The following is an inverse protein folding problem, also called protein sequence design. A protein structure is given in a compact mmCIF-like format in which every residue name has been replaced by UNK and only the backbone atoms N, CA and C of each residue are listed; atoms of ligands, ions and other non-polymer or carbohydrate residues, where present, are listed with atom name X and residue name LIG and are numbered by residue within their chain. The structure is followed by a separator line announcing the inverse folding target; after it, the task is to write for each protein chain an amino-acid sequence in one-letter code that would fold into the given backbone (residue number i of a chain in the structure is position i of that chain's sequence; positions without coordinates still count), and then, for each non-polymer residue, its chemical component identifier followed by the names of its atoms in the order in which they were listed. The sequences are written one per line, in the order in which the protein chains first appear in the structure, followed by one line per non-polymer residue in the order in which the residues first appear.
data_IF_481671639728
#
_entry.id   IF_481671639728
#
_cell.length_a   1.000
_cell.length_b   1.000
_cell.length_c   1.000
_cell.angle_alpha   90.00
_cell.angle_beta   90.00
_cell.angle_gamma   90.00
#
_symmetry.space_group_name_H-M   'P 1'
#
loop_
_entity.id
_entity.type
_entity.pdbx_description
1 polymer ?
#
# COMPACT_ATOMS: atom_id res chain seq x y z
N UNK A 1 13.55 -26.02 -2.22
CA UNK A 1 13.19 -25.83 -1.31
C UNK A 1 12.60 -24.49 -1.40
N UNK A 2 11.03 -24.00 -1.16
CA UNK A 2 10.64 -22.61 -1.52
C UNK A 2 10.85 -21.91 -0.07
N UNK A 3 12.11 -20.80 -0.20
CA UNK A 3 12.34 -20.66 0.54
C UNK A 3 11.55 -18.86 1.10
N UNK A 4 11.52 -18.75 1.98
CA UNK A 4 11.04 -16.87 2.18
C UNK A 4 12.01 -15.96 1.28
N UNK A 5 10.99 -15.17 0.50
CA UNK A 5 12.08 -14.41 0.08
C UNK A 5 12.49 -13.27 1.15
N UNK A 6 12.16 -12.87 2.37
CA UNK A 6 12.50 -12.48 3.44
C UNK A 6 14.12 -12.83 3.82
N UNK A 7 13.34 -14.24 3.68
CA UNK A 7 15.20 -15.02 3.99
C UNK A 7 16.63 -15.21 3.37
N UNK A 8 15.90 -15.20 1.99
CA UNK A 8 16.70 -14.87 0.28
C UNK A 8 17.16 -14.05 0.26
N UNK A 9 16.75 -12.71 0.38
CA UNK A 9 17.38 -11.88 0.12
C UNK A 9 17.07 -10.52 1.01
N UNK A 10 17.52 -11.09 2.40
CA UNK A 10 16.98 -10.02 3.70
C UNK A 10 17.40 -8.47 3.17
N UNK A 11 18.85 -8.26 2.82
CA UNK A 11 19.31 -6.99 2.60
C UNK A 11 18.52 -5.83 1.30
N UNK A 12 18.02 -6.83 0.22
CA UNK A 12 17.29 -6.54 -0.85
C UNK A 12 16.07 -5.48 -0.54
N UNK A 13 14.98 -6.48 0.63
CA UNK A 13 14.01 -6.18 1.33
C UNK A 13 14.18 -4.59 1.93
N UNK A 14 15.38 -4.62 3.10
CA UNK A 14 15.50 -3.78 4.03
C UNK A 14 15.53 -2.09 2.80
N UNK A 15 16.45 -2.42 1.78
CA UNK A 15 17.14 -1.57 1.21
C UNK A 15 15.84 -0.95 0.63
N UNK A 16 14.55 -1.81 -0.29
CA UNK A 16 13.48 -1.42 -0.65
C UNK A 16 12.40 -0.48 0.02
N UNK A 17 12.44 -1.10 1.47
CA UNK A 17 11.52 -0.68 2.58
C UNK A 17 12.24 0.71 2.73
N UNK A 18 13.23 0.90 2.74
CA UNK A 18 13.83 2.37 3.09
C UNK A 18 13.67 3.20 2.37
N UNK A 19 13.40 2.93 0.81
CA UNK A 19 13.43 3.87 -0.35
C UNK A 19 12.20 4.50 -0.67
N UNK A 20 11.31 3.26 -0.48
CA UNK A 20 9.48 3.17 -0.42
C UNK A 20 9.37 4.59 0.52
N UNK A 21 9.87 4.92 1.93
CA UNK A 21 9.86 5.84 2.60
C UNK A 21 10.30 6.93 2.96
N UNK A 22 11.67 6.69 2.35
CA UNK A 22 12.56 8.13 2.59
C UNK A 22 12.31 8.66 1.46
N UNK A 23 11.53 8.00 0.18
CA UNK A 23 11.19 9.04 -1.61
C UNK A 23 9.95 9.82 -1.13
N UNK A 24 9.10 9.87 -0.60
CA UNK A 24 7.66 10.94 -0.75
C UNK A 24 8.56 11.97 0.36
N UNK A 25 9.64 11.93 1.66
CA UNK A 25 10.16 12.52 2.51
C UNK A 25 11.14 13.62 1.61
N UNK A 26 12.03 13.02 1.05
CA UNK A 26 13.23 13.52 -0.05
C UNK A 26 12.55 14.57 -1.04
N UNK A 27 11.13 14.24 -1.69
CA UNK A 27 10.36 14.98 -2.27
C UNK A 27 10.30 16.40 -2.03
N UNK A 28 9.55 16.14 -1.24
CA UNK A 28 9.28 16.90 -0.06
C UNK A 28 9.94 18.25 0.30
N UNK A 29 11.48 17.77 0.72
CA UNK A 29 12.40 18.79 0.92
C UNK A 29 12.59 19.26 -0.49
N UNK A 30 13.20 18.60 -1.42
CA UNK A 30 13.36 19.07 -2.74
C UNK A 30 12.12 20.08 -3.28
N UNK A 31 11.14 19.89 -3.47
CA UNK A 31 10.10 20.89 -3.65
C UNK A 31 10.01 22.43 -3.28
N UNK A 32 10.25 21.63 -1.40
CA UNK A 32 10.58 23.03 -0.58
C UNK A 32 11.82 23.77 -0.78
N UNK A 33 12.94 23.32 -0.81
CA UNK A 33 13.94 24.15 -1.18
C UNK A 33 14.33 25.09 -2.47
N UNK A 34 13.61 24.37 -3.72
CA UNK A 34 13.20 24.67 -5.06
C UNK A 34 12.03 25.94 -5.14
N UNK A 35 11.34 26.33 -3.92
CA UNK A 35 10.57 27.04 -3.83
C UNK A 35 8.78 26.72 -4.57
N UNK A 36 8.95 25.26 -4.80
CA UNK A 36 7.75 24.66 -5.54
C UNK A 36 6.85 24.54 -5.35
N UNK A 37 6.75 24.91 -3.68
CA UNK A 37 5.56 24.72 -2.31
C UNK A 37 5.82 25.60 -1.95
N UNK A 38 4.45 26.21 -1.73
CA UNK A 38 4.23 27.24 -0.28
C UNK A 38 3.25 26.84 1.00
N UNK A 39 3.53 27.15 1.95
CA UNK A 39 2.80 27.31 2.91
C UNK A 39 2.10 28.21 3.30
N UNK A 40 0.76 28.08 2.82
CA UNK A 40 -0.68 28.87 2.96
C UNK A 40 -1.03 28.80 4.35
N UNK A 41 -0.50 29.70 5.30
CA UNK A 41 -1.67 29.94 6.49
C UNK A 41 -3.20 30.29 6.23
N UNK A 42 -3.91 29.39 5.83
CA UNK A 42 -5.70 29.06 5.79
C UNK A 42 -6.22 29.75 7.49
N UNK A 43 -7.32 30.79 7.03
CA UNK A 43 -8.13 31.61 7.81
C UNK A 43 -8.45 30.61 8.78
N UNK A 44 -8.80 29.31 9.12
CA UNK A 44 -8.87 28.34 9.53
C UNK A 44 -7.78 27.88 9.88
N UNK A 45 -7.39 27.23 11.20
CA UNK A 45 -6.34 27.04 11.75
C UNK A 45 -4.88 25.63 10.76
N UNK A 46 -5.33 25.14 9.88
CA UNK A 46 -4.96 24.39 9.10
C UNK A 46 -3.98 24.86 8.13
N UNK A 47 -2.27 24.67 8.24
CA UNK A 47 -1.33 24.66 6.81
C UNK A 47 -1.73 24.22 5.77
N UNK A 48 -2.51 24.61 4.53
CA UNK A 48 -2.22 24.23 3.31
C UNK A 48 -1.23 24.34 2.37
N UNK A 49 -0.73 23.27 1.85
CA UNK A 49 0.20 22.94 0.72
C UNK A 49 -0.16 23.38 -0.62
N UNK A 50 0.30 24.87 -0.95
CA UNK A 50 -0.15 25.40 -2.18
C UNK A 50 1.16 24.98 -3.51
N UNK A 51 0.81 24.72 -4.50
CA UNK A 51 1.84 24.70 -5.36
C UNK A 51 2.01 25.30 -6.26
N UNK A 52 3.03 25.75 -6.48
CA UNK A 52 3.52 26.98 -7.65
C UNK A 52 3.19 26.66 -9.02
N UNK A 53 3.23 25.75 -9.54
CA UNK A 53 2.54 25.34 -10.67
C UNK A 53 1.98 23.65 -11.06
N UNK A 54 0.99 23.85 -11.77
CA UNK A 54 0.38 22.51 -12.34
C UNK A 54 1.09 21.61 -13.04
N UNK A 55 2.78 21.88 -13.31
CA UNK A 55 3.49 20.43 -13.10
C UNK A 55 3.79 19.98 -12.53
N UNK A 56 4.07 20.64 -11.46
CA UNK A 56 4.74 20.06 -9.67
C UNK A 56 3.27 19.05 -9.53
N UNK A 57 2.41 19.77 -9.33
CA UNK A 57 0.67 18.80 -9.04
C UNK A 57 0.69 17.39 -9.85
N UNK A 58 0.80 17.35 -11.46
CA UNK A 58 1.05 16.46 -12.10
C UNK A 58 1.99 15.58 -11.87
N UNK A 59 3.61 16.10 -11.30
CA UNK A 59 4.26 15.15 -11.12
C UNK A 59 4.06 14.35 -9.87
N UNK A 60 3.33 15.07 -9.05
CA UNK A 60 3.17 14.50 -7.47
C UNK A 60 1.97 13.16 -7.67
N UNK A 61 1.01 13.71 -8.74
CA UNK A 61 0.03 13.02 -8.80
C UNK A 61 1.17 10.69 -9.60
N UNK A 62 2.12 11.72 -10.72
CA UNK A 62 2.63 10.73 -11.26
C UNK A 62 3.25 9.75 -10.22
N UNK A 63 3.99 10.45 -9.56
CA UNK A 63 4.83 9.59 -8.91
C UNK A 63 4.48 8.97 -7.38
N UNK A 64 3.33 9.39 -6.79
CA UNK A 64 2.41 9.28 -5.55
C UNK A 64 1.31 8.71 -5.73
N UNK A 65 0.60 8.11 -7.10
CA UNK A 65 -0.33 7.34 -7.70
C UNK A 65 -0.01 6.44 -8.62
N UNK A 66 0.22 7.21 -10.09
CA UNK A 66 0.55 6.20 -11.30
C UNK A 66 1.72 5.45 -10.95
N UNK A 67 2.91 5.94 -9.94
CA UNK A 67 3.88 4.77 -10.45
C UNK A 67 3.48 3.46 -9.62
N UNK A 68 2.50 3.98 -8.23
CA UNK A 68 1.98 2.52 -7.64
C UNK A 68 1.21 1.97 -8.17
N UNK A 69 0.22 2.41 -9.51
CA UNK A 69 -0.86 1.60 -10.25
C UNK A 69 0.38 0.66 -11.36
N UNK A 70 1.62 1.30 -12.36
CA UNK A 70 2.08 0.30 -12.88
C UNK A 70 2.74 -0.32 -12.45
N UNK A 71 3.37 -0.37 -11.21
CA UNK A 71 4.24 -1.42 -9.96
C UNK A 71 3.33 -2.48 -10.03
N UNK A 72 2.31 -2.28 -9.39
CA UNK A 72 1.63 -3.26 -8.88
C UNK A 72 0.69 -3.72 -10.26
N UNK A 73 0.97 -3.53 -11.28
CA UNK A 73 0.23 -3.75 -12.78
C UNK A 73 1.69 -4.82 -13.25
N UNK A 74 2.68 -4.63 -13.27
CA UNK A 74 3.86 -4.84 -13.37
C UNK A 74 3.80 -5.81 -12.72
N UNK A 75 4.00 -6.18 -11.17
CA UNK A 75 4.26 -7.26 -10.28
C UNK A 75 3.01 -8.36 -10.65
N UNK A 76 1.96 -8.12 -11.13
CA UNK A 76 0.81 -9.14 -11.17
C UNK A 76 1.36 -9.81 -12.90
N UNK A 77 1.98 -8.86 -13.95
CA UNK A 77 1.96 -9.46 -14.65
C UNK A 77 3.36 -10.16 -15.14
N UNK A 78 4.45 -9.90 -13.87
CA UNK A 78 5.73 -10.53 -14.04
C UNK A 78 5.48 -12.18 -13.07
N UNK A 79 4.54 -12.40 -12.20
CA UNK A 79 3.81 -13.44 -11.13
C UNK A 79 2.84 -14.01 -12.52
N UNK A 80 2.27 -13.66 -13.07
CA UNK A 80 1.49 -14.39 -14.01
C UNK A 80 2.67 -15.25 -15.18
N UNK A 81 3.74 -14.46 -15.71
CA UNK A 81 4.62 -14.42 -16.68
C UNK A 81 5.66 -15.76 -15.56
N UNK A 82 5.56 -15.95 -14.41
CA UNK A 82 6.44 -16.67 -13.83
C UNK A 82 5.74 -18.33 -13.41
N UNK A 83 4.15 -17.70 -13.34
CA UNK A 83 3.52 -18.66 -13.26
C UNK A 83 3.30 -19.59 -14.77
N UNK A 84 3.28 -19.38 -15.53
CA UNK A 84 3.19 -19.55 -16.94
C UNK A 84 4.22 -20.04 -17.38
N UNK A 85 5.62 -19.96 -17.02
CA UNK A 85 7.03 -20.45 -17.43
C UNK A 85 7.33 -21.45 -16.29
N UNK A 86 6.59 -21.70 -15.50
CA UNK A 86 6.97 -22.74 -14.30
C UNK A 86 5.90 -24.31 -14.87
N UNK A 87 5.54 -24.01 -16.01
CA UNK A 87 4.89 -24.88 -16.58
C UNK A 87 5.29 -26.33 -16.76
N UNK A 88 6.23 -27.29 -15.83
CA UNK A 88 6.68 -28.66 -16.29
C UNK A 88 6.75 -29.70 -15.39
N UNK A 89 5.79 -29.71 -14.58
CA UNK A 89 5.02 -30.72 -13.68
C UNK A 89 3.77 -31.30 -13.20
N UNK A 90 3.40 -32.31 -12.91
CA UNK A 90 1.99 -33.03 -12.81
C UNK A 90 1.19 -32.01 -11.63
N UNK A 91 1.63 -31.68 -10.75
CA UNK A 91 1.04 -30.45 -9.51
C UNK A 91 0.39 -29.44 -10.52
N UNK A 92 0.06 -29.47 -11.67
CA UNK A 92 0.14 -28.28 -12.46
C UNK A 92 -1.70 -27.71 -12.58
N UNK A 93 -2.70 -28.42 -12.60
CA UNK A 93 -3.90 -27.77 -12.55
C UNK A 93 -4.24 -27.30 -11.06
N UNK A 94 -3.53 -28.13 -10.05
CA UNK A 94 -4.48 -26.93 -8.73
C UNK A 94 -3.66 -25.88 -8.64
N UNK A 95 -2.26 -26.02 -8.79
CA UNK A 95 -1.42 -25.36 -8.83
C UNK A 95 -1.74 -23.43 -9.55
N UNK A 96 -1.97 -24.14 -10.83
CA UNK A 96 -2.41 -22.75 -11.78
C UNK A 96 -3.94 -22.33 -11.29
N UNK A 97 -4.84 -23.45 -11.10
CA UNK A 97 -6.26 -22.43 -10.41
C UNK A 97 -6.07 -22.08 -8.84
N UNK A 98 -5.14 -22.14 -8.25
CA UNK A 98 -4.92 -21.51 -7.04
C UNK A 98 -4.37 -20.06 -7.27
N UNK A 99 -3.12 -20.17 -8.15
CA UNK A 99 -2.50 -18.56 -8.98
C UNK A 99 -3.52 -17.58 -9.12
N UNK A 100 -4.81 -18.43 -10.09
CA UNK A 100 -5.68 -17.47 -10.66
C UNK A 100 -6.85 -17.01 -9.51
N UNK A 101 -7.24 -17.74 -8.71
CA UNK A 101 -7.96 -17.37 -7.74
C UNK A 101 -6.48 -16.20 -6.57
N UNK A 102 -5.64 -16.57 -6.72
CA UNK A 102 -4.97 -15.58 -6.13
C UNK A 102 -5.00 -14.37 -6.43
N UNK A 103 -4.84 -14.54 -8.05
CA UNK A 103 -4.83 -12.80 -8.97
C UNK A 103 -6.17 -12.10 -9.01
N UNK A 104 -7.30 -12.98 -8.60
CA UNK A 104 -8.17 -12.52 -8.78
C UNK A 104 -8.78 -11.42 -7.40
N UNK A 105 -8.08 -11.96 -6.28
CA UNK A 105 -8.12 -11.74 -4.65
C UNK A 105 -7.28 -10.38 -5.13
N UNK A 106 -6.39 -10.88 -5.55
CA UNK A 106 -5.37 -9.38 -5.19
C UNK A 106 -6.12 -8.16 -6.47
N UNK A 107 -6.49 -8.31 -7.52
CA UNK A 107 -7.61 -7.84 -8.56
C UNK A 107 -8.58 -7.09 -7.39
N UNK A 108 -9.08 -7.92 -6.48
CA UNK A 108 -10.53 -7.47 -5.83
C UNK A 108 -10.01 -5.97 -5.31
N UNK A 109 -8.90 -6.27 -4.06
CA UNK A 109 -8.53 -5.50 -3.28
C UNK A 109 -7.86 -4.36 -3.95
N UNK A 110 -7.29 -4.50 -5.71
CA UNK A 110 -6.85 -3.13 -5.53
C UNK A 110 -7.75 -2.61 -6.14
N UNK A 111 -8.65 -2.88 -6.68
CA UNK A 111 -9.98 -2.33 -7.22
C UNK A 111 -10.40 -1.37 -5.95
N UNK A 112 -10.42 -1.98 -4.73
CA UNK A 112 -10.77 -1.08 -3.39
C UNK A 112 -10.40 -0.01 -3.03
N UNK A 113 -9.35 -0.85 -2.72
CA UNK A 113 -7.71 0.59 -3.01
C UNK A 113 -7.67 1.65 -3.58
N UNK A 114 -8.18 1.36 -4.87
CA UNK A 114 -8.07 2.82 -6.05
C UNK A 114 -9.20 3.30 -5.87
N UNK A 115 -10.29 2.69 -5.33
CA UNK A 115 -11.62 3.30 -5.01
C UNK A 115 -11.83 4.19 -3.84
N UNK A 116 -11.31 3.56 -2.88
CA UNK A 116 -11.46 4.27 -1.69
C UNK A 116 -9.84 5.05 -1.42
N UNK A 117 -8.75 5.16 -2.01
CA UNK A 117 -7.74 5.77 -1.81
C UNK A 117 -7.17 6.59 -2.82
N UNK A 118 -7.77 6.15 -3.90
CA UNK A 118 -7.08 6.95 -5.14
C UNK A 118 -8.23 8.81 -5.05
N UNK A 119 -9.24 8.70 -4.79
CA UNK A 119 -9.61 9.72 -4.84
C UNK A 119 -8.85 11.04 -4.26
N UNK A 120 -8.52 11.05 -2.75
CA UNK A 120 -8.13 11.36 -1.73
C UNK A 120 -6.49 12.24 -2.58
N UNK A 121 -5.45 11.35 -2.94
CA UNK A 121 -4.28 11.27 -3.44
C UNK A 121 -4.56 12.53 -4.63
N UNK A 122 -5.64 12.16 -5.66
CA UNK A 122 -5.86 12.97 -6.90
C UNK A 122 -6.24 14.40 -6.10
N UNK A 123 -7.45 14.56 -5.26
CA UNK A 123 -7.67 15.44 -5.03
C UNK A 123 -6.66 16.57 -4.24
N UNK A 124 -6.44 15.63 -3.00
CA UNK A 124 -5.49 16.36 -2.14
C UNK A 124 -4.27 17.79 -2.62
N UNK A 125 -3.88 16.62 -4.17
CA UNK A 125 -2.99 17.18 -4.97
C UNK A 125 -3.82 18.51 -6.00
N UNK A 126 -4.76 18.46 -6.11
CA UNK A 126 -5.21 19.02 -7.31
C UNK A 126 -6.03 20.68 -6.12
N UNK A 127 -6.60 20.17 -5.47
CA UNK A 127 -8.22 21.44 -4.60
C UNK A 127 -7.19 21.79 -3.33
N UNK A 128 -7.19 22.98 -2.92
CA UNK A 128 -7.24 23.42 -1.62
C UNK A 128 -7.61 22.43 -0.32
N UNK A 129 -6.91 22.56 0.33
CA UNK A 129 -7.60 21.71 1.76
C UNK A 129 -8.95 21.95 2.51
N UNK A 130 -9.31 23.35 2.31
CA UNK A 130 -10.73 23.44 2.55
C UNK A 130 -12.19 23.76 1.93
N UNK A 131 -11.87 22.58 0.82
CA UNK A 131 -12.61 22.14 -0.06
C UNK A 131 -13.48 20.95 0.50
N UNK A 132 -15.11 20.91 0.42
CA UNK A 132 -15.53 19.58 0.67
C UNK A 132 -15.53 18.42 0.37
N UNK A 133 -14.53 18.44 -1.46
CA UNK A 133 -14.72 17.59 -2.16
C UNK A 133 -13.36 16.51 -1.10
N UNK A 134 -12.34 17.34 -0.71
CA UNK A 134 -11.38 17.06 0.07
C UNK A 134 -11.85 15.81 1.33
N UNK A 135 -13.08 16.93 1.97
CA UNK A 135 -13.31 16.11 3.26
C UNK A 135 -13.88 14.60 2.83
N UNK A 136 -14.53 14.38 2.07
CA UNK A 136 -15.05 13.74 1.67
C UNK A 136 -14.21 12.22 0.74
N UNK A 137 -13.27 12.83 0.35
CA UNK A 137 -11.60 11.92 -0.19
C UNK A 137 -11.08 11.63 0.85
N UNK A 138 -10.87 12.35 2.08
CA UNK A 138 -10.85 11.90 3.36
C UNK A 138 -11.19 10.69 3.69
N UNK A 139 -12.75 11.17 4.22
CA UNK A 139 -13.43 10.03 4.61
C UNK A 139 -13.28 8.69 3.95
N UNK A 140 -13.12 8.92 2.59
CA UNK A 140 -12.96 7.34 2.05
C UNK A 140 -11.39 6.60 2.14
N UNK A 141 -10.15 7.49 2.39
CA UNK A 141 -9.23 6.94 2.72
C UNK A 141 -9.11 6.72 4.17
N UNK A 142 -10.29 7.59 5.32
CA UNK A 142 -10.25 6.55 6.19
C UNK A 142 -10.46 5.52 6.54
N UNK A 143 -11.44 4.85 5.61
CA UNK A 143 -12.43 3.78 5.66
C UNK A 143 -11.61 2.74 4.72
N UNK A 144 -10.77 3.41 3.50
CA UNK A 144 -9.58 2.10 3.18
C UNK A 144 -8.57 1.57 4.47
N UNK A 145 -8.12 2.54 5.39
CA UNK A 145 -6.91 2.57 6.43
C UNK A 145 -7.64 1.31 7.31
N UNK A 146 -9.09 1.38 7.41
CA UNK A 146 -9.83 0.92 8.73
C UNK A 146 -9.97 -0.80 8.16
N UNK A 147 -10.23 -0.80 6.66
CA UNK A 147 -10.55 -2.08 6.15
C UNK A 147 -9.37 -2.56 5.79
N UNK A 148 -8.17 -2.26 5.20
CA UNK A 148 -7.45 -2.92 5.01
C UNK A 148 -6.39 -4.10 5.70
N UNK A 149 -6.37 -3.54 6.87
CA UNK A 149 -5.91 -4.88 8.25
C UNK A 149 -6.93 -6.02 7.43
N UNK A 150 -8.15 -6.27 7.51
CA UNK A 150 -9.71 -6.89 7.30
C UNK A 150 -9.41 -7.58 6.15
N UNK A 151 -8.60 -6.96 5.17
CA UNK A 151 -8.76 -7.64 3.49
C UNK A 151 -7.45 -7.96 3.51
N UNK A 152 -6.62 -7.97 4.29
CA UNK A 152 -5.27 -8.62 3.94
C UNK A 152 -5.12 -9.93 5.12
N UNK A 153 -5.78 -10.20 6.22
CA UNK A 153 -6.28 -10.82 6.80
C UNK A 153 -6.87 -12.13 5.80
N UNK A 154 -8.07 -11.42 5.37
CA UNK A 154 -9.17 -12.05 4.52
C UNK A 154 -7.79 -12.78 3.28
N UNK A 155 -7.01 -11.96 3.26
CA UNK A 155 -6.31 -12.89 1.85
C UNK A 155 -5.40 -13.95 2.25
N UNK A 156 -4.66 -13.69 3.50
CA UNK A 156 -3.95 -14.53 4.25
C UNK A 156 -4.28 -15.41 5.29
N UNK A 157 -4.68 -16.84 4.95
CA UNK A 157 -5.45 -17.45 6.16
C UNK A 157 -4.37 -18.48 6.77
N UNK A 158 -2.53 -17.70 6.54
CA UNK A 158 -2.00 -18.25 7.59
C UNK A 158 -2.36 -17.39 8.74
N UNK A 159 -2.82 -15.97 8.55
CA UNK A 159 -2.85 -14.86 9.81
C UNK A 159 -4.21 -15.63 10.70
N UNK A 160 -4.68 -16.25 10.13
CA UNK A 160 -6.41 -16.82 10.79
C UNK A 160 -5.60 -18.01 11.75
N UNK A 161 -5.31 -18.93 11.20
CA UNK A 161 -4.54 -19.52 11.58
C UNK A 161 -3.63 -20.00 12.64
N UNK A 162 -2.67 -18.51 12.79
CA UNK A 162 -1.55 -18.03 13.64
C UNK A 162 -2.41 -17.15 14.79
N UNK A 163 -3.73 -17.11 14.23
CA UNK A 163 -4.52 -16.28 15.60
C UNK A 163 -5.11 -16.77 16.91
N UNK A 164 -4.83 -18.08 16.73
CA UNK A 164 -5.52 -19.16 18.30
C UNK A 164 -4.23 -19.16 18.45
N UNK A 165 -3.15 -19.31 18.82
CA UNK A 165 -1.60 -19.16 18.41
C UNK A 165 -1.66 -18.00 19.68
N UNK A 166 -1.59 -17.04 18.82
CA UNK A 166 -0.98 -15.64 19.82
C UNK A 166 -2.04 -15.22 20.98
N UNK A 167 -3.39 -15.90 20.77
CA UNK A 167 -4.28 -15.99 21.87
C UNK A 167 -4.00 -16.75 23.30
N UNK A 168 -3.55 -17.78 23.08
CA UNK A 168 -2.83 -18.90 23.64
C UNK A 168 -1.70 -18.24 24.34
N UNK A 169 -1.04 -17.45 23.88
CA UNK A 169 0.74 -16.97 23.87
C UNK A 169 0.15 -15.99 24.93
N UNK A 170 -0.93 -14.78 24.54
CA UNK A 170 -1.32 -14.05 25.80
C UNK A 170 -1.68 -14.40 26.96
N UNK A 171 -2.22 -15.68 26.83
CA UNK A 171 -3.25 -16.07 28.17
C UNK A 171 -1.87 -16.85 28.84
N UNK A 172 -0.89 -17.21 28.63
CA UNK A 172 0.43 -17.94 29.17
C UNK A 172 0.86 -16.69 30.21
N UNK A 173 0.92 -15.34 29.84
CA UNK A 173 1.63 -14.04 29.91
C UNK A 173 1.02 -13.55 31.44
N UNK A 174 -0.25 -13.68 31.48
CA UNK A 174 -1.82 -13.41 32.15
C UNK A 174 -1.17 -13.79 33.48
N UNK A 175 -1.35 -15.31 33.45
CA UNK A 175 -0.81 -16.01 34.59
C UNK A 175 0.46 -16.76 34.63
N UNK A 176 1.18 -16.15 35.29
CA UNK A 176 2.47 -16.92 35.43
C UNK A 176 2.19 -17.96 36.49
N UNK A 177 2.27 -19.26 36.31
CA UNK A 177 2.33 -20.25 37.21
C UNK A 177 3.02 -19.87 38.46
N UNK A 178 2.44 -19.62 39.73
CA UNK A 178 3.23 -19.63 41.27
C UNK A 178 3.87 -20.83 41.02
N UNK A 179 4.21 -21.62 41.55
CA UNK A 179 4.89 -22.87 42.05
C UNK A 179 5.49 -22.43 43.08
#
# INVERSE_FOLDING_TARGET
KNLNVYIQYPKGTWIINIIIYLTPLVCLIVQGELGWIKLEISKSVSCAVNYVNIYIQIINIIIGFVMAILLNALFLYLTSKHVQRSEQTAQKNLTKKRYQRLQAKFFIVYTIWMVLWGPYVIVYQTVSSANIIVYYAQILSYFETLIDPFIFSALDKRLFNALPWLMKFKRRRIHPVIK
#
